data_IF_493296918944
#
_entry.id   IF_493296918944
#
_cell.length_a   1.000
_cell.length_b   1.000
_cell.length_c   1.000
_cell.angle_alpha   90.00
_cell.angle_beta   90.00
_cell.angle_gamma   90.00
#
_symmetry.space_group_name_H-M   'P 1'
#
loop_
_entity.id
_entity.type
_entity.pdbx_description
1 polymer ?
#
# COMPACT_ATOMS: atom_id res chain seq x y z
N UNK A 1 -27.57 55.47 -22.47
CA UNK A 1 -26.80 56.91 -22.33
C UNK A 1 -24.84 56.54 -22.43
N UNK A 2 -24.66 57.08 -23.61
CA UNK A 2 -23.26 57.74 -23.25
C UNK A 2 -22.15 56.87 -23.33
N UNK A 3 -21.28 56.45 -23.91
CA UNK A 3 -20.43 56.99 -24.80
C UNK A 3 -18.68 56.95 -23.89
N UNK A 4 -17.67 56.25 -24.87
CA UNK A 4 -17.05 56.85 -25.72
C UNK A 4 -15.66 56.38 -26.14
N UNK A 5 -14.99 56.31 -27.38
CA UNK A 5 -13.69 56.21 -27.39
C UNK A 5 -12.65 55.91 -27.31
N UNK A 6 -11.48 55.48 -28.21
CA UNK A 6 -11.35 55.38 -29.49
C UNK A 6 -9.78 55.66 -29.97
N UNK A 7 -9.23 54.50 -31.00
CA UNK A 7 -8.40 54.58 -31.74
C UNK A 7 -6.90 54.99 -31.72
N UNK A 8 -6.20 54.00 -32.71
CA UNK A 8 -4.71 54.10 -33.23
C UNK A 8 -3.22 54.65 -33.16
N UNK A 9 -2.57 54.02 -33.17
CA UNK A 9 -1.28 54.11 -33.83
C UNK A 9 -1.00 54.83 -35.26
N UNK A 10 0.08 55.16 -35.81
CA UNK A 10 1.33 54.50 -36.46
C UNK A 10 3.14 54.72 -36.11
N UNK A 11 3.34 53.70 -36.78
CA UNK A 11 5.04 53.74 -37.28
C UNK A 11 5.25 54.90 -38.36
N UNK A 12 6.97 55.43 -38.35
CA UNK A 12 7.80 54.86 -38.93
C UNK A 12 9.15 55.13 -38.38
N UNK A 13 10.27 54.88 -38.99
CA UNK A 13 11.51 54.73 -39.14
C UNK A 13 12.01 55.51 -40.15
N UNK A 14 13.46 55.91 -39.97
CA UNK A 14 14.98 55.62 -39.98
C UNK A 14 15.92 56.07 -40.00
N UNK A 15 17.63 56.21 -39.62
CA UNK A 15 18.93 56.25 -39.99
C UNK A 15 19.56 57.21 -38.67
N UNK A 16 20.52 56.52 -38.33
CA UNK A 16 21.86 57.16 -38.41
C UNK A 16 22.39 58.02 -37.52
N UNK A 17 23.76 57.63 -36.54
CA UNK A 17 24.85 58.39 -36.63
C UNK A 17 25.64 57.85 -35.75
N UNK A 18 27.51 57.95 -36.39
CA UNK A 18 28.35 57.32 -35.72
C UNK A 18 29.48 58.06 -34.28
N UNK A 19 30.09 57.18 -34.25
CA UNK A 19 31.25 57.02 -32.93
C UNK A 19 31.81 57.84 -32.84
N UNK A 20 32.57 58.20 -31.68
CA UNK A 20 33.95 57.76 -30.88
C UNK A 20 34.72 57.24 -29.93
N UNK A 21 35.28 56.10 -30.21
CA UNK A 21 36.86 55.64 -29.13
C UNK A 21 36.04 55.93 -27.59
N UNK A 22 36.92 55.07 -26.54
CA UNK A 22 38.18 54.76 -26.37
C UNK A 22 38.42 53.27 -25.33
N UNK A 23 39.44 53.14 -25.62
CA UNK A 23 40.29 52.18 -24.94
C UNK A 23 40.21 50.57 -24.90
N UNK A 24 41.04 50.04 -25.55
CA UNK A 24 41.74 48.36 -24.87
C UNK A 24 42.40 48.43 -23.78
N UNK A 25 42.17 47.52 -23.04
CA UNK A 25 42.95 47.12 -22.09
C UNK A 25 43.23 45.73 -22.31
N UNK A 26 43.70 44.87 -22.36
CA UNK A 26 43.98 43.30 -22.79
C UNK A 26 44.13 42.82 -21.26
N UNK A 27 43.66 41.53 -21.72
CA UNK A 27 44.10 40.35 -20.87
C UNK A 27 43.69 38.85 -21.24
N UNK A 28 44.42 38.16 -21.81
CA UNK A 28 45.20 36.90 -21.95
C UNK A 28 44.26 35.76 -21.87
N UNK A 29 43.73 35.22 -22.96
CA UNK A 29 43.03 33.76 -23.09
C UNK A 29 43.53 32.50 -22.58
N UNK A 30 43.28 32.41 -21.37
CA UNK A 30 43.41 31.17 -20.35
C UNK A 30 42.33 29.93 -20.72
N UNK A 31 42.72 28.79 -21.96
CA UNK A 31 41.88 28.03 -22.55
C UNK A 31 41.49 26.92 -21.17
N UNK A 32 40.56 27.17 -21.12
CA UNK A 32 39.59 26.62 -19.54
C UNK A 32 39.00 24.93 -20.48
N UNK A 33 39.85 24.08 -20.44
CA UNK A 33 39.02 22.67 -20.83
C UNK A 33 38.00 22.41 -19.85
N UNK A 34 36.62 22.93 -20.57
CA UNK A 34 35.35 22.77 -19.45
C UNK A 34 35.18 21.08 -19.83
N UNK A 35 35.61 20.22 -19.00
CA UNK A 35 35.21 18.86 -19.09
C UNK A 35 33.39 18.82 -18.62
N UNK A 36 32.78 18.81 -19.48
CA UNK A 36 30.65 18.06 -19.33
C UNK A 36 30.99 16.88 -18.91
N UNK A 37 31.33 16.81 -17.69
CA UNK A 37 31.03 16.10 -16.97
C UNK A 37 29.12 15.38 -17.00
N UNK A 38 29.32 15.11 -18.38
CA UNK A 38 28.05 13.99 -18.51
C UNK A 38 27.64 12.93 -17.84
N UNK A 39 27.46 13.41 -16.59
CA UNK A 39 27.10 12.52 -15.61
C UNK A 39 25.67 12.31 -15.26
N UNK A 40 24.38 12.12 -16.26
CA UNK A 40 23.40 12.33 -16.20
C UNK A 40 23.16 10.41 -15.25
N UNK A 41 23.16 10.85 -14.24
CA UNK A 41 22.56 9.65 -13.26
C UNK A 41 20.98 9.54 -13.71
N UNK A 42 20.79 8.53 -14.55
CA UNK A 42 19.47 8.34 -14.70
C UNK A 42 18.39 7.75 -13.61
N UNK A 43 18.73 8.87 -12.36
CA UNK A 43 17.64 8.28 -11.37
C UNK A 43 16.27 7.74 -11.90
N UNK A 44 16.51 6.34 -12.38
CA UNK A 44 14.96 6.01 -12.86
C UNK A 44 14.25 5.48 -12.07
N UNK A 45 13.41 6.29 -11.34
CA UNK A 45 12.37 6.46 -10.60
C UNK A 45 10.95 6.54 -11.76
N UNK A 46 11.01 5.28 -12.63
CA UNK A 46 10.59 5.22 -13.65
C UNK A 46 9.45 4.37 -13.02
N UNK A 47 7.81 5.02 -13.33
CA UNK A 47 6.72 4.05 -12.85
C UNK A 47 6.49 3.30 -14.10
N UNK A 48 5.91 2.08 -13.47
CA UNK A 48 5.70 1.17 -14.31
C UNK A 48 4.14 2.02 -15.21
N UNK A 49 4.33 1.73 -16.31
CA UNK A 49 2.85 1.97 -16.83
C UNK A 49 1.96 0.51 -17.53
N UNK A 50 0.98 1.01 -17.54
CA UNK A 50 0.44 -0.54 -17.92
C UNK A 50 0.37 -1.12 -19.01
N UNK A 51 0.83 -0.65 -19.94
CA UNK A 51 1.46 -0.62 -21.41
C UNK A 51 3.26 -1.98 -21.41
N UNK A 52 3.44 -1.41 -20.22
CA UNK A 52 5.49 -1.74 -19.69
C UNK A 52 4.98 -3.36 -18.89
N UNK A 53 3.63 -3.46 -18.30
CA UNK A 53 3.40 -4.72 -17.79
C UNK A 53 2.96 -5.95 -18.62
N UNK A 54 2.47 -5.64 -19.95
CA UNK A 54 2.37 -6.47 -21.05
C UNK A 54 3.60 -7.36 -21.59
N UNK A 55 4.89 -6.62 -21.89
CA UNK A 55 6.03 -6.88 -22.61
C UNK A 55 7.15 -7.82 -21.21
N UNK A 56 7.81 -8.14 -21.99
CA UNK A 56 9.04 -9.65 -20.87
C UNK A 56 9.71 -7.95 -20.29
N UNK A 57 9.74 -8.32 -18.34
CA UNK A 57 9.96 -10.18 -18.45
C UNK A 57 8.59 -9.83 -17.57
N UNK A 58 7.74 -9.89 -17.44
CA UNK A 58 6.43 -9.75 -16.90
C UNK A 58 5.15 -10.51 -17.53
N UNK A 59 4.85 -9.97 -18.83
CA UNK A 59 3.59 -10.34 -19.65
C UNK A 59 2.33 -10.81 -18.08
N UNK A 60 2.02 -9.88 -18.09
CA UNK A 60 1.24 -9.88 -16.82
C UNK A 60 -0.12 -10.25 -17.33
N UNK A 61 -0.65 -10.53 -18.38
CA UNK A 61 -1.88 -11.19 -18.59
C UNK A 61 -1.90 -12.13 -18.56
N UNK A 62 -0.83 -12.94 -19.66
CA UNK A 62 -0.68 -14.07 -20.16
C UNK A 62 -0.23 -14.74 -18.86
N UNK A 63 0.40 -14.15 -17.43
CA UNK A 63 1.18 -15.00 -17.01
C UNK A 63 0.21 -15.80 -16.22
N UNK A 64 0.49 -17.20 -15.93
CA UNK A 64 -0.65 -17.86 -15.14
C UNK A 64 -0.78 -17.20 -13.67
N UNK A 65 -1.57 -17.23 -12.82
CA UNK A 65 -1.81 -16.45 -11.28
C UNK A 65 -1.07 -18.12 -10.57
N UNK A 66 -0.49 -18.07 -9.42
CA UNK A 66 0.26 -18.52 -8.06
C UNK A 66 -0.36 -18.04 -6.66
N UNK A 67 -1.30 -18.06 -6.61
CA UNK A 67 -1.53 -17.43 -5.44
C UNK A 67 -2.78 -18.20 -4.61
N UNK A 68 -3.20 -17.98 -3.59
CA UNK A 68 -4.43 -18.82 -2.98
C UNK A 68 -5.59 -18.49 -3.26
N UNK A 69 -5.86 -18.12 -4.28
CA UNK A 69 -7.58 -17.61 -5.02
C UNK A 69 -7.37 -18.37 -6.40
N UNK A 70 -6.65 -18.21 -7.00
CA UNK A 70 -6.05 -19.26 -7.96
C UNK A 70 -5.82 -20.99 -7.65
N UNK A 71 -5.42 -21.44 -6.42
CA UNK A 71 -5.11 -22.72 -5.84
C UNK A 71 -7.13 -22.83 -5.27
N UNK A 72 -7.79 -22.04 -4.58
CA UNK A 72 -9.07 -21.91 -4.21
C UNK A 72 -10.19 -22.55 -6.15
N UNK A 73 -9.83 -21.69 -6.76
CA UNK A 73 -10.00 -22.28 -7.96
C UNK A 73 -10.12 -23.71 -8.47
N UNK A 74 -8.91 -24.07 -8.76
CA UNK A 74 -8.30 -25.49 -9.16
C UNK A 74 -8.63 -26.26 -8.53
N UNK A 75 -8.76 -26.12 -6.96
CA UNK A 75 -9.73 -27.09 -5.85
C UNK A 75 -11.27 -27.06 -6.15
N UNK A 76 -11.53 -25.84 -6.38
CA UNK A 76 -13.31 -25.99 -6.85
C UNK A 76 -13.58 -26.88 -8.45
N UNK A 77 -13.01 -26.40 -9.25
CA UNK A 77 -13.02 -26.70 -10.79
C UNK A 77 -12.67 -28.39 -10.43
N UNK A 78 -11.49 -29.00 -9.39
CA UNK A 78 -12.06 -30.52 -9.51
C UNK A 78 -12.73 -31.29 -8.33
N UNK A 79 -13.55 -30.53 -7.88
CA UNK A 79 -14.78 -30.96 -6.90
C UNK A 79 -14.31 -31.16 -5.75
N UNK A 80 -12.99 -30.83 -5.24
CA UNK A 80 -12.16 -30.85 -3.81
C UNK A 80 -12.89 -29.96 -3.12
N UNK A 81 -13.50 -28.46 -3.36
CA UNK A 81 -13.91 -28.06 -2.60
C UNK A 81 -15.44 -27.80 -2.82
N UNK A 82 -16.23 -27.40 -2.30
CA UNK A 82 -17.31 -27.37 -2.67
C UNK A 82 -17.81 -25.93 -1.60
N UNK A 83 -18.57 -24.49 -1.69
CA UNK A 83 -19.18 -23.61 -1.12
C UNK A 83 -19.95 -23.51 -0.64
N UNK A 84 -20.73 -23.32 0.95
CA UNK A 84 -21.87 -23.44 1.37
C UNK A 84 -22.37 -22.33 1.44
N UNK A 85 -23.85 -22.11 1.40
CA UNK A 85 -24.65 -20.79 1.62
C UNK A 85 -25.03 -20.64 3.00
N UNK A 86 -24.75 -19.53 3.85
CA UNK A 86 -25.30 -18.92 4.91
C UNK A 86 -26.53 -17.93 4.83
N UNK A 87 -27.62 -18.50 4.47
CA UNK A 87 -28.91 -17.53 4.67
C UNK A 87 -28.53 -16.51 3.62
N UNK A 88 -28.76 -14.74 3.76
CA UNK A 88 -28.91 -13.86 3.37
C UNK A 88 -27.43 -13.27 2.93
N UNK A 89 -26.46 -13.90 3.30
CA UNK A 89 -24.91 -13.65 3.37
C UNK A 89 -24.63 -14.40 2.14
N UNK A 90 -25.33 -15.53 1.38
CA UNK A 90 -24.69 -16.71 0.46
C UNK A 90 -23.84 -17.00 0.89
N UNK A 91 -22.44 -17.11 0.01
CA UNK A 91 -21.61 -18.01 -0.33
C UNK A 91 -20.36 -17.18 0.76
N UNK A 92 -20.43 -16.07 1.26
CA UNK A 92 -19.39 -15.06 2.41
C UNK A 92 -18.82 -15.97 3.23
N UNK A 93 -19.17 -16.52 3.89
CA UNK A 93 -18.45 -17.09 4.76
C UNK A 93 -17.61 -18.53 5.14
N UNK A 94 -18.39 -19.15 4.08
CA UNK A 94 -17.35 -20.20 3.13
C UNK A 94 -16.48 -19.97 2.01
N UNK A 95 -16.55 -18.89 1.67
CA UNK A 95 -15.16 -18.16 0.61
C UNK A 95 -14.46 -17.96 1.74
N UNK A 96 -14.67 -17.04 3.05
CA UNK A 96 -13.55 -16.95 3.84
C UNK A 96 -12.79 -17.57 4.53
N UNK A 97 -13.79 -19.07 4.79
CA UNK A 97 -13.32 -20.17 5.44
C UNK A 97 -12.08 -20.58 4.36
N UNK A 98 -12.44 -20.69 3.11
CA UNK A 98 -11.77 -21.46 2.51
C UNK A 98 -10.60 -20.68 2.13
N UNK A 99 -10.52 -19.57 1.83
CA UNK A 99 -9.19 -18.21 1.46
C UNK A 99 -8.64 -18.12 3.30
N UNK A 100 -8.54 -18.94 4.52
CA UNK A 100 -8.30 -18.14 6.00
C UNK A 100 -8.28 -17.14 6.12
N UNK A 101 -9.45 -16.15 5.77
CA UNK A 101 -9.49 -14.63 6.15
C UNK A 101 -10.73 -15.31 7.52
N UNK A 102 -9.98 -14.66 8.67
CA UNK A 102 -10.43 -14.42 9.47
C UNK A 102 -11.62 -13.45 9.47
N UNK A 103 -13.03 -13.56 10.57
CA UNK A 103 -13.83 -12.29 9.98
C UNK A 103 -13.59 -11.37 10.89
N UNK A 104 -13.07 -11.39 12.27
CA UNK A 104 -12.22 -10.58 12.97
C UNK A 104 -11.36 -9.49 12.18
N UNK A 105 -10.96 -10.29 10.99
CA UNK A 105 -10.46 -8.73 9.66
C UNK A 105 -11.62 -7.81 9.60
N UNK A 106 -12.49 -7.49 9.80
CA UNK A 106 -13.53 -7.11 8.95
C UNK A 106 -13.57 -5.65 9.00
N UNK A 107 -13.53 -4.70 8.12
CA UNK A 107 -13.01 -3.23 8.10
C UNK A 107 -14.15 -2.79 6.91
N UNK A 108 -14.73 -1.37 7.66
CA UNK A 108 -15.78 -1.08 6.82
C UNK A 108 -15.57 0.27 6.45
N UNK A 109 -15.60 0.06 4.69
CA UNK A 109 -15.50 1.77 3.94
C UNK A 109 -16.72 1.82 3.45
N UNK A 110 -17.48 2.91 4.11
CA UNK A 110 -18.34 3.91 3.78
C UNK A 110 -18.92 4.66 2.38
N UNK A 111 -16.78 5.03 2.03
CA UNK A 111 -16.59 6.04 0.98
C UNK A 111 -16.90 5.28 -0.75
N UNK A 112 -18.05 5.96 -1.60
CA UNK A 112 -17.92 5.25 -2.88
C UNK A 112 -16.91 5.25 -3.97
N UNK A 113 -15.82 4.39 -3.67
CA UNK A 113 -14.45 3.82 -4.36
C UNK A 113 -14.20 2.73 -4.42
N UNK A 114 -15.14 1.97 -5.10
CA UNK A 114 -15.57 0.31 -5.29
C UNK A 114 -15.99 0.33 -7.15
N UNK A 115 -15.91 -0.51 -7.51
CA UNK A 115 -16.80 -1.05 -8.68
C UNK A 115 -18.41 -1.39 -8.16
N UNK A 116 -18.51 -1.52 -6.87
CA UNK A 116 -19.96 -1.17 -6.07
C UNK A 116 -20.47 0.16 -5.80
N UNK A 117 -19.85 1.20 -6.68
CA UNK A 117 -20.50 2.35 -5.78
C UNK A 117 -22.14 2.97 -5.63
N UNK A 118 -22.86 2.07 -6.72
CA UNK A 118 -24.42 2.46 -6.39
C UNK A 118 -25.14 1.42 -5.24
N UNK A 119 -24.11 0.37 -4.38
CA UNK A 119 -24.68 -0.32 -3.64
C UNK A 119 -24.20 0.22 -1.87
N UNK A 120 -23.22 1.10 -2.23
CA UNK A 120 -22.70 1.92 -0.92
C UNK A 120 -22.52 3.29 -0.77
N UNK A 121 -22.92 3.17 0.89
CA UNK A 121 -23.64 4.35 1.17
C UNK A 121 -22.98 4.20 2.69
N UNK A 122 -23.06 5.68 3.66
CA UNK A 122 -22.81 5.62 5.62
C UNK A 122 -23.68 4.55 5.67
N UNK A 123 -24.84 4.44 5.42
CA UNK A 123 -26.33 3.30 6.26
C UNK A 123 -25.84 1.86 5.41
N UNK A 124 -25.10 1.92 4.60
CA UNK A 124 -25.01 0.68 3.60
C UNK A 124 -23.06 0.19 3.29
N UNK A 125 -22.21 0.68 4.17
CA UNK A 125 -20.56 0.54 3.89
C UNK A 125 -20.48 -1.06 3.27
N UNK A 126 -19.56 -0.66 2.65
CA UNK A 126 -18.80 -2.15 1.95
C UNK A 126 -17.93 -2.55 3.07
N UNK A 127 -18.26 -4.12 3.39
CA UNK A 127 -16.87 -4.78 3.53
C UNK A 127 -15.76 -5.08 3.40
N UNK A 128 -14.43 -5.10 3.87
CA UNK A 128 -13.12 -5.82 3.69
C UNK A 128 -12.83 -6.63 4.36
N UNK A 129 -12.89 -7.82 4.38
CA UNK A 129 -11.95 -8.92 4.96
C UNK A 129 -10.61 -9.52 4.59
N UNK A 130 -9.55 -9.69 5.32
CA UNK A 130 -8.27 -9.69 4.97
C UNK A 130 -7.48 -10.82 5.40
N UNK A 131 -6.47 -11.59 5.05
CA UNK A 131 -5.61 -12.37 5.33
C UNK A 131 -4.07 -11.78 5.19
N UNK A 132 -2.77 -12.49 5.05
CA UNK A 132 -1.99 -11.66 5.03
C UNK A 132 -1.25 -11.35 3.57
N UNK A 133 -2.25 -11.85 2.85
CA UNK A 133 -1.97 -12.00 1.01
C UNK A 133 -3.44 -12.15 0.44
N UNK A 134 -4.42 -11.92 1.04
CA UNK A 134 -5.44 -12.07 -0.01
C UNK A 134 -6.68 -10.87 0.89
N UNK A 135 -7.29 -10.34 0.15
CA UNK A 135 -8.32 -9.46 0.55
C UNK A 135 -9.92 -9.47 -0.31
N UNK A 136 -11.31 -9.11 0.38
CA UNK A 136 -12.53 -9.82 -0.15
C UNK A 136 -13.36 -8.38 0.05
N UNK A 137 -13.90 -7.96 -0.75
CA UNK A 137 -14.95 -7.08 -0.53
C UNK A 137 -15.73 -7.12 -0.79
N UNK A 138 -17.26 -7.02 0.06
CA UNK A 138 -18.59 -7.33 -0.35
C UNK A 138 -19.49 -6.24 0.46
N UNK A 139 -20.45 -6.24 -0.32
CA UNK A 139 -21.45 -5.18 -0.06
C UNK A 139 -23.14 -5.86 0.53
N UNK A 140 -23.64 -5.55 1.54
CA UNK A 140 -24.65 -6.59 1.70
C UNK A 140 -25.82 -5.91 0.77
N UNK A 141 -26.89 -7.32 0.02
CA UNK A 141 -27.42 -7.17 -0.90
C UNK A 141 -26.91 -6.85 -2.46
N UNK A 142 -25.57 -7.02 -2.22
CA UNK A 142 -24.97 -7.22 -3.87
C UNK A 142 -24.85 -8.92 -3.77
N UNK A 143 -24.57 -9.45 -5.21
CA UNK A 143 -24.44 -10.56 -5.41
C UNK A 143 -22.82 -10.40 -6.42
N UNK A 144 -21.97 -9.50 -5.80
CA UNK A 144 -20.60 -9.44 -6.33
C UNK A 144 -19.92 -9.30 -5.11
N UNK A 145 -18.85 -10.13 -5.08
CA UNK A 145 -17.58 -9.98 -4.18
C UNK A 145 -16.31 -9.79 -4.84
N UNK A 146 -15.55 -9.04 -5.23
CA UNK A 146 -14.08 -8.30 -5.09
C UNK A 146 -13.19 -9.15 -4.05
N UNK A 147 -12.64 -9.73 -4.91
CA UNK A 147 -11.10 -10.50 -4.67
C UNK A 147 -10.23 -9.84 -5.41
N UNK A 148 -9.07 -9.31 -4.25
CA UNK A 148 -7.66 -9.23 -4.77
C UNK A 148 -6.97 -9.96 -3.65
N UNK A 149 -5.71 -10.45 -4.53
CA UNK A 149 -4.73 -11.31 -3.81
C UNK A 149 -3.27 -10.78 -4.22
N UNK A 150 -2.29 -10.91 -3.40
CA UNK A 150 -0.67 -10.64 -3.59
C UNK A 150 -0.58 -11.96 -4.40
N UNK A 151 0.46 -11.75 -5.54
CA UNK A 151 0.77 -12.86 -6.52
C UNK A 151 2.29 -12.66 -6.18
N UNK A 152 3.19 -14.00 -6.27
CA UNK A 152 4.57 -13.52 -6.15
C UNK A 152 5.34 -13.08 -7.29
N UNK A 153 4.70 -13.39 -8.30
CA UNK A 153 5.31 -13.35 -9.60
C UNK A 153 4.52 -11.85 -10.25
N UNK A 154 3.01 -11.67 -10.19
CA UNK A 154 2.18 -10.71 -10.78
C UNK A 154 2.14 -9.44 -9.63
N UNK A 155 2.40 -9.02 -8.33
CA UNK A 155 1.99 -8.27 -7.78
C UNK A 155 -0.09 -9.06 -7.54
N UNK A 156 -0.41 -7.65 -7.21
CA UNK A 156 -1.99 -7.79 -6.88
C UNK A 156 -2.53 -8.48 -8.68
N UNK A 157 -3.37 -9.54 -7.99
CA UNK A 157 -4.21 -9.95 -9.16
C UNK A 157 -5.61 -9.78 -8.39
N UNK A 158 -6.82 -9.69 -9.28
CA UNK A 158 -7.88 -9.08 -9.18
C UNK A 158 -9.37 -10.49 -9.82
N UNK A 159 -10.19 -10.76 -8.74
CA UNK A 159 -11.15 -11.48 -9.11
C UNK A 159 -12.35 -10.98 -8.84
N UNK A 160 -13.28 -11.55 -9.47
CA UNK A 160 -14.82 -11.39 -9.70
C UNK A 160 -15.11 -12.70 -8.86
N UNK A 161 -16.17 -12.45 -7.67
CA UNK A 161 -17.24 -13.67 -7.58
C UNK A 161 -18.30 -13.23 -7.37
N UNK A 162 -19.58 -14.33 -7.96
CA UNK A 162 -20.95 -14.01 -8.33
C UNK A 162 -21.73 -15.14 -7.72
N UNK A 163 -22.13 -14.24 -6.31
CA UNK A 163 -23.08 -15.05 -5.60
C UNK A 163 -24.65 -15.90 -6.17
N UNK A 164 -24.39 -15.97 -7.49
CA UNK A 164 -25.78 -16.41 -8.01
C UNK A 164 -26.54 -17.71 -7.66
N UNK A 165 -27.70 -17.97 -8.07
CA UNK A 165 -28.16 -19.25 -8.09
C UNK A 165 -27.80 -20.43 -8.79
N UNK A 166 -26.73 -20.43 -9.40
CA UNK A 166 -26.14 -21.36 -10.38
C UNK A 166 -24.85 -21.63 -9.72
N UNK A 167 -24.13 -22.64 -9.89
CA UNK A 167 -22.56 -22.89 -9.37
C UNK A 167 -21.77 -21.71 -9.20
N UNK A 168 -21.03 -21.48 -7.88
CA UNK A 168 -20.93 -20.49 -7.29
C UNK A 168 -19.17 -20.47 -8.66
N UNK A 169 -18.67 -19.39 -9.36
CA UNK A 169 -17.42 -19.32 -10.17
C UNK A 169 -16.93 -18.03 -9.79
N UNK A 170 -15.80 -18.37 -9.61
CA UNK A 170 -14.43 -17.50 -9.46
C UNK A 170 -13.79 -16.41 -10.79
N UNK A 171 -13.62 -15.91 -11.17
CA UNK A 171 -13.21 -15.13 -12.48
C UNK A 171 -12.04 -14.27 -12.37
N UNK A 172 -10.71 -14.56 -12.18
CA UNK A 172 -9.86 -13.50 -12.52
C UNK A 172 -9.86 -12.10 -13.80
N UNK A 173 -9.84 -10.75 -13.46
CA UNK A 173 -10.64 -9.90 -13.72
C UNK A 173 -8.49 -9.11 -14.25
N UNK A 174 -8.87 -8.75 -15.11
CA UNK A 174 -7.28 -8.05 -15.31
C UNK A 174 -7.90 -6.62 -15.93
N UNK A 175 -7.72 -5.84 -16.78
CA UNK A 175 -7.94 -4.89 -17.78
C UNK A 175 -8.47 -3.82 -16.97
N UNK A 176 -9.84 -4.18 -16.26
CA UNK A 176 -10.91 -2.88 -15.23
C UNK A 176 -9.77 -2.73 -14.13
N UNK A 177 -9.56 -3.58 -13.83
CA UNK A 177 -8.78 -3.46 -12.07
C UNK A 177 -7.41 -2.66 -12.51
N UNK A 178 -6.84 -3.26 -13.34
CA UNK A 178 -5.36 -2.27 -13.79
C UNK A 178 -5.36 -1.15 -14.33
N UNK A 179 -6.76 -0.55 -14.61
CA UNK A 179 -6.90 0.79 -14.56
C UNK A 179 -7.14 1.85 -13.07
N UNK A 180 -7.08 1.24 -12.13
CA UNK A 180 -7.40 2.07 -11.16
C UNK A 180 -6.45 1.33 -9.72
N UNK A 181 -5.81 0.23 -10.47
CA UNK A 181 -5.08 -0.41 -9.26
C UNK A 181 -3.49 -0.66 -9.84
N UNK A 182 -3.11 -0.12 -11.17
CA UNK A 182 -2.01 0.15 -11.72
C UNK A 182 -1.22 1.40 -11.81
N UNK A 183 -1.67 2.04 -10.31
CA UNK A 183 -1.21 3.68 -11.00
C UNK A 183 -0.50 4.42 -9.70
N UNK A 184 -0.33 5.76 -9.92
CA UNK A 184 0.78 6.33 -8.58
C UNK A 184 0.35 5.93 -7.06
N UNK A 185 -1.00 5.73 -7.36
CA UNK A 185 -1.25 4.93 -5.93
C UNK A 185 -0.69 3.72 -4.98
N UNK A 186 -0.32 3.21 -6.28
CA UNK A 186 0.21 1.57 -6.10
C UNK A 186 1.79 1.87 -6.56
N UNK A 187 2.02 3.23 -7.00
CA UNK A 187 3.77 2.95 -7.10
C UNK A 187 3.94 2.51 -8.91
N UNK A 188 2.81 2.81 -9.32
CA UNK A 188 2.76 2.08 -10.58
C UNK A 188 2.58 0.79 -11.17
N UNK A 189 2.66 -0.25 -10.12
CA UNK A 189 2.42 -1.79 -10.02
C UNK A 189 1.36 -2.21 -9.68
N UNK A 190 0.43 -2.89 -9.99
CA UNK A 190 -0.47 -3.72 -10.02
C UNK A 190 -0.47 -4.04 -8.09
N UNK A 191 -1.27 -3.34 -7.29
CA UNK A 191 -1.49 -3.31 -6.57
C UNK A 191 -3.21 -2.81 -5.29
N UNK A 192 -2.65 -2.64 -4.09
CA UNK A 192 -3.65 -2.24 -3.10
C UNK A 192 -3.21 -0.97 -2.51
N UNK A 193 -4.38 -0.17 -2.34
CA UNK A 193 -4.47 1.12 -1.78
C UNK A 193 -5.67 1.66 -0.56
N UNK A 194 -5.48 1.62 0.17
CA UNK A 194 -6.18 2.34 1.36
C UNK A 194 -6.05 3.74 1.70
N UNK A 195 -7.19 4.25 1.07
CA UNK A 195 -7.49 5.98 0.92
C UNK A 195 -7.78 6.13 1.78
N UNK A 196 -7.68 7.79 2.45
CA UNK A 196 -8.29 8.07 3.16
C UNK A 196 -8.38 9.70 2.85
N UNK A 197 -9.99 10.42 2.62
CA UNK A 197 -10.03 11.57 1.94
C UNK A 197 -11.19 12.52 2.83
N UNK A 198 -11.99 13.08 2.16
CA UNK A 198 -13.09 13.95 2.38
C UNK A 198 -14.69 13.55 1.99
N UNK A 199 -15.16 12.45 2.80
CA UNK A 199 -16.40 12.21 1.93
C UNK A 199 -17.48 13.06 2.59
N UNK A 200 -18.48 13.53 1.42
CA UNK A 200 -19.76 14.17 2.12
C UNK A 200 -20.92 12.91 2.37
N UNK A 201 -21.74 13.49 2.83
CA UNK A 201 -22.64 12.79 3.80
C UNK A 201 -23.17 11.60 2.76
N UNK A 202 -23.49 11.28 1.86
CA UNK A 202 -23.67 10.19 0.91
C UNK A 202 -22.51 9.39 0.28
N UNK A 203 -21.56 9.46 1.05
CA UNK A 203 -20.05 8.94 0.92
C UNK A 203 -18.86 8.89 -0.36
N UNK A 204 -19.57 10.16 -1.40
CA UNK A 204 -18.84 10.79 -2.57
C UNK A 204 -17.46 11.35 -2.05
N UNK A 205 -16.79 11.72 -2.58
CA UNK A 205 -16.00 12.27 -1.60
C UNK A 205 -15.41 14.09 -2.88
N UNK A 206 -15.13 14.92 -2.10
CA UNK A 206 -14.70 15.86 -2.16
C UNK A 206 -13.74 16.26 -3.18
N UNK A 207 -13.89 16.65 -4.15
CA UNK A 207 -12.59 16.31 -5.46
C UNK A 207 -11.73 17.25 -5.37
N UNK A 208 -12.43 18.49 -4.63
CA UNK A 208 -11.33 19.69 -4.41
C UNK A 208 -10.43 19.59 -3.52
N UNK A 209 -10.44 18.18 -2.38
CA UNK A 209 -9.53 18.41 -1.27
C UNK A 209 -9.03 16.98 -1.51
N UNK A 210 -7.95 16.78 -1.12
CA UNK A 210 -6.52 15.67 -1.51
C UNK A 210 -7.07 14.66 -0.48
N UNK A 211 -6.91 13.30 -1.60
CA UNK A 211 -6.78 12.40 -0.92
C UNK A 211 -5.73 11.67 -0.70
N UNK A 212 -5.18 10.69 0.39
CA UNK A 212 -4.09 10.23 1.02
C UNK A 212 -4.07 9.17 0.46
N UNK A 213 -3.20 8.08 0.33
CA UNK A 213 -3.03 6.66 0.62
C UNK A 213 -2.63 6.53 1.91
N UNK A 214 -2.93 5.92 2.69
CA UNK A 214 -2.22 5.56 4.10
C UNK A 214 -1.36 4.79 4.55
N UNK A 215 -1.02 4.69 5.43
CA UNK A 215 -0.06 3.71 5.64
C UNK A 215 0.50 4.37 7.18
N UNK A 216 1.82 3.04 7.45
CA UNK A 216 1.65 2.99 8.89
C UNK A 216 3.07 4.90 9.23
N UNK A 217 3.29 5.28 8.12
CA UNK A 217 3.94 6.47 8.27
C UNK A 217 2.99 7.80 8.49
N UNK A 218 2.07 7.38 7.94
CA UNK A 218 1.22 8.94 8.05
C UNK A 218 0.49 8.95 9.40
N UNK A 219 0.45 10.45 9.17
CA UNK A 219 -0.09 11.43 10.68
C UNK A 219 -1.70 10.77 11.12
N UNK A 220 -1.50 10.26 12.29
CA UNK A 220 -2.45 9.30 13.26
C UNK A 220 -4.46 10.59 12.36
N UNK A 221 -4.38 12.01 12.65
CA UNK A 221 -4.77 12.70 12.06
C UNK A 221 -5.32 12.80 10.84
N UNK A 222 -5.09 12.46 9.81
CA UNK A 222 -4.68 11.95 8.50
C UNK A 222 -5.67 10.65 8.17
N UNK A 223 -5.82 9.71 8.87
CA UNK A 223 -5.98 8.54 8.42
C UNK A 223 -7.50 8.61 8.45
N UNK A 224 -8.11 7.04 7.59
CA UNK A 224 -9.66 6.51 7.28
C UNK A 224 -10.69 7.46 7.49
N UNK A 225 -10.53 8.79 6.25
CA UNK A 225 -11.88 9.55 6.10
C UNK A 225 -12.43 8.87 4.86
N UNK A 226 -13.77 8.54 5.41
CA UNK A 226 -14.52 7.62 4.30
C UNK A 226 -14.34 6.00 4.89
N UNK A 227 -13.56 5.80 5.93
CA UNK A 227 -13.78 4.41 6.89
C UNK A 227 -14.25 5.00 7.93
N UNK A 228 -15.25 3.72 8.46
CA UNK A 228 -15.77 3.16 10.06
C UNK A 228 -14.49 2.49 10.89
N UNK A 229 -14.34 3.69 11.93
CA UNK A 229 -13.56 2.95 13.04
C UNK A 229 -14.04 2.65 14.41
N UNK A 230 -13.91 1.26 15.10
CA UNK A 230 -14.29 1.10 16.08
C UNK A 230 -12.95 0.67 16.59
N UNK A 231 -12.44 1.16 18.22
CA UNK A 231 -11.35 1.51 18.87
C UNK A 231 -11.03 2.60 20.00
N UNK A 232 -10.20 2.02 20.45
CA UNK A 232 -9.91 3.60 21.47
C UNK A 232 -8.69 4.10 21.12
N UNK A 233 -8.30 5.15 21.17
CA UNK A 233 -6.98 5.76 20.29
C UNK A 233 -6.52 6.97 21.52
N UNK A 234 -7.59 7.44 22.71
CA UNK A 234 -7.29 8.36 23.57
C UNK A 234 -7.94 9.98 23.00
N UNK A 235 -6.67 10.96 22.91
CA UNK A 235 -6.96 12.06 22.89
C UNK A 235 -6.48 12.10 21.11
N UNK A 236 -5.59 11.35 20.69
CA UNK A 236 -5.25 11.21 18.88
C UNK A 236 -6.67 11.49 18.05
N UNK A 237 -6.22 12.24 16.74
CA UNK A 237 -7.52 12.32 16.46
C UNK A 237 -7.51 11.36 15.14
N UNK A 238 -8.38 11.32 14.22
CA UNK A 238 -8.36 10.68 13.03
C UNK A 238 -9.53 10.88 12.25
N UNK A 239 -9.71 10.77 10.82
CA UNK A 239 -11.17 11.48 9.84
C UNK A 239 -12.18 10.01 9.68
N UNK A 240 -12.01 9.22 10.14
CA UNK A 240 -12.80 7.76 10.57
C UNK A 240 -13.98 8.19 11.34
N UNK A 241 -14.87 7.60 10.51
CA UNK A 241 -16.41 8.32 11.31
C UNK A 241 -17.32 9.61 10.80
N UNK A 242 -16.40 10.86 10.50
CA UNK A 242 -17.01 11.50 10.13
C UNK A 242 -16.64 11.61 8.81
N UNK A 243 -17.81 12.75 8.03
CA UNK A 243 -17.94 13.17 6.95
C UNK A 243 -17.82 14.73 6.83
N UNK A 244 -18.25 15.12 5.75
CA UNK A 244 -17.96 16.69 5.60
C UNK A 244 -19.95 17.33 6.08
N UNK A 245 -19.44 18.47 6.86
CA UNK A 245 -20.87 19.18 6.84
C UNK A 245 -20.25 20.45 7.12
N UNK A 246 -21.56 21.34 6.23
CA UNK A 246 -20.77 22.78 6.47
C UNK A 246 -19.41 23.14 5.63
N UNK A 247 -19.04 21.96 4.95
CA UNK A 247 -17.71 22.22 4.45
C UNK A 247 -16.61 21.88 5.57
N UNK A 248 -16.89 21.75 6.68
CA UNK A 248 -15.87 20.45 7.77
C UNK A 248 -16.13 19.35 8.16
N UNK A 249 -14.69 18.62 8.17
CA UNK A 249 -15.03 17.31 8.78
C UNK A 249 -15.31 17.21 10.16
N UNK A 250 -16.04 16.44 10.84
CA UNK A 250 -16.22 16.17 11.95
C UNK A 250 -15.44 14.49 12.67
N UNK A 251 -14.61 15.42 13.31
CA UNK A 251 -13.83 14.06 13.96
C UNK A 251 -13.99 13.84 15.25
N UNK A 252 -14.68 14.69 15.82
CA UNK A 252 -14.72 14.68 17.06
C UNK A 252 -16.38 13.60 17.91
N UNK A 253 -17.02 13.50 17.16
CA UNK A 253 -18.58 13.14 17.45
C UNK A 253 -18.46 11.63 17.75
N UNK A 254 -17.51 11.26 16.47
CA UNK A 254 -17.53 9.51 16.61
C UNK A 254 -16.63 8.88 16.58
N UNK A 255 -15.63 9.70 18.06
CA UNK A 255 -13.78 9.37 18.07
C UNK A 255 -14.35 8.08 19.43
N UNK A 256 -13.20 7.09 19.58
CA UNK A 256 -12.92 6.40 20.26
C UNK A 256 -14.62 5.78 20.78
N UNK A 257 -15.52 5.00 19.24
CA UNK A 257 -15.97 4.20 19.39
C UNK A 257 -16.15 2.67 19.64
N UNK A 258 -16.93 1.95 20.20
CA UNK A 258 -16.69 0.92 20.52
C UNK A 258 -17.76 -0.34 19.73
N UNK A 259 -18.28 0.33 18.89
CA UNK A 259 -19.57 -0.08 18.14
C UNK A 259 -20.34 0.89 16.88
N UNK A 260 -20.62 0.07 15.87
CA UNK A 260 -21.27 1.01 14.80
C UNK A 260 -22.70 0.61 14.77
N UNK A 261 -23.30 0.03 15.57
CA UNK A 261 -24.87 -0.60 15.93
C UNK A 261 -25.46 1.04 15.78
N UNK A 262 -25.16 2.61 16.31
CA UNK A 262 -25.85 3.80 16.21
C UNK A 262 -25.69 4.18 14.89
N UNK A 263 -24.90 4.10 13.99
CA UNK A 263 -24.75 4.72 12.82
C UNK A 263 -25.80 3.86 11.25
N UNK A 264 -25.51 2.69 11.86
CA UNK A 264 -26.02 1.63 10.61
C UNK A 264 -26.66 0.09 11.31
N UNK A 265 -27.30 -0.53 10.37
CA UNK A 265 -27.90 -1.92 10.93
C UNK A 265 -26.43 -2.61 10.87
N UNK A 266 -25.88 -2.95 11.86
CA UNK A 266 -24.43 -3.91 11.89
C UNK A 266 -25.24 -5.34 11.85
N UNK A 267 -26.45 -5.84 11.49
CA UNK A 267 -26.50 -7.40 11.49
C UNK A 267 -26.69 -7.87 10.44
N UNK A 268 -26.03 -7.03 9.37
CA UNK A 268 -25.99 -7.51 8.15
C UNK A 268 -24.24 -7.83 7.64
N UNK A 269 -23.63 -7.52 8.45
CA UNK A 269 -22.25 -7.94 8.62
C UNK A 269 -21.97 -9.29 9.31
N UNK A 270 -20.50 -9.58 8.98
CA UNK A 270 -20.07 -10.84 9.82
C UNK A 270 -19.78 -10.68 11.29
N UNK A 271 -19.36 -9.62 11.35
CA UNK A 271 -18.81 -9.00 12.62
C UNK A 271 -19.50 -7.64 12.97
N UNK A 272 -19.83 -6.81 14.02
CA UNK A 272 -20.29 -5.47 14.24
C UNK A 272 -19.38 -3.94 14.03
N UNK A 273 -18.24 -5.11 13.97
CA UNK A 273 -16.86 -3.75 13.97
C UNK A 273 -15.87 -3.60 12.46
N UNK A 274 -15.20 -2.45 13.30
CA UNK A 274 -14.43 -2.06 11.96
C UNK A 274 -12.95 -1.34 12.94
N UNK A 275 -12.51 -2.62 13.00
CA UNK A 275 -11.32 -2.29 13.95
C UNK A 275 -10.40 -1.44 13.73
N UNK A 276 -9.98 -0.52 14.35
CA UNK A 276 -8.76 -0.28 14.35
C UNK A 276 -7.64 -0.81 14.27
N UNK A 277 -7.37 -1.77 14.60
CA UNK A 277 -6.01 -2.70 15.01
C UNK A 277 -6.39 -3.28 13.58
N UNK A 278 -7.37 -3.75 12.98
CA UNK A 278 -7.38 -4.42 11.93
C UNK A 278 -7.12 -2.85 10.58
N UNK A 279 -7.35 -1.94 10.58
CA UNK A 279 -7.12 -0.86 9.92
C UNK A 279 -5.46 -0.76 9.81
N UNK A 280 -5.48 -0.63 10.90
CA UNK A 280 -3.97 -0.07 10.98
C UNK A 280 -2.62 -1.34 10.15
N UNK A 281 -3.08 -2.54 10.37
CA UNK A 281 -2.46 -3.59 9.40
C UNK A 281 -2.36 -3.63 8.42
N UNK A 282 -3.88 -3.38 7.99
CA UNK A 282 -4.44 -3.10 6.42
C UNK A 282 -3.23 -2.09 5.79
N UNK A 283 -3.56 -1.44 6.42
CA UNK A 283 -2.41 0.13 5.60
C UNK A 283 -0.92 -0.30 5.28
N UNK A 284 -0.87 -1.17 6.16
CA UNK A 284 0.92 -1.20 6.74
C UNK A 284 0.79 -2.03 5.12
N UNK A 285 -0.01 -3.76 5.24
CA UNK A 285 0.07 -4.65 4.58
C UNK A 285 0.44 -4.07 3.06
N UNK A 286 -0.61 -3.34 2.86
CA UNK A 286 -1.05 -3.12 1.60
C UNK A 286 -0.08 -2.36 0.61
N UNK A 287 0.37 -1.19 1.39
CA UNK A 287 1.80 -0.63 1.32
C UNK A 287 3.42 -1.38 1.11
N UNK A 288 3.45 -2.28 2.29
CA UNK A 288 4.59 -3.29 2.17
C UNK A 288 4.26 -4.20 0.53
N UNK A 289 3.27 -4.77 0.60
CA UNK A 289 3.23 -5.41 -0.51
C UNK A 289 3.56 -4.91 -1.90
N UNK A 290 3.54 -3.55 -2.08
CA UNK A 290 3.16 -2.60 -3.12
C UNK A 290 5.22 -2.52 -3.45
N UNK A 291 5.64 -2.20 -2.24
CA UNK A 291 6.93 -1.85 -2.30
C UNK A 291 7.82 -3.24 -2.50
N UNK A 292 7.60 -4.46 -1.77
CA UNK A 292 7.92 -5.71 -2.59
C UNK A 292 7.43 -6.14 -3.84
N UNK A 293 6.15 -5.69 -4.59
CA UNK A 293 6.79 -5.97 -6.02
C UNK A 293 7.18 -4.78 -6.62
N UNK A 294 6.72 -3.75 -6.56
CA UNK A 294 8.03 -2.86 -7.45
C UNK A 294 9.52 -3.06 -7.66
N UNK A 295 10.39 -3.32 -6.27
CA UNK A 295 11.57 -4.05 -5.73
C UNK A 295 11.98 -5.15 -6.95
N UNK A 296 10.55 -6.13 -6.81
CA UNK A 296 10.88 -7.45 -7.56
C UNK A 296 11.01 -6.66 -9.22
N UNK A 297 9.62 -6.10 -9.65
CA UNK A 297 9.97 -5.66 -11.17
C UNK A 297 10.43 -4.88 -11.19
N UNK A 298 11.35 -3.89 -10.56
CA UNK A 298 12.70 -3.36 -10.84
C UNK A 298 14.21 -4.67 -11.21
N UNK A 299 13.73 -5.32 -10.72
CA UNK A 299 15.42 -6.02 -10.59
C UNK A 299 15.13 -7.05 -11.81
N UNK A 300 13.90 -8.03 -11.61
CA UNK A 300 13.68 -8.86 -12.91
C UNK A 300 13.81 -7.53 -14.28
N UNK A 301 13.78 -6.32 -14.31
CA UNK A 301 13.72 -5.40 -15.81
C UNK A 301 15.54 -5.22 -15.70
N UNK A 302 16.23 -5.23 -14.69
CA UNK A 302 17.45 -5.20 -14.76
C UNK A 302 17.89 -6.33 -14.97
N UNK A 303 17.51 -7.27 -14.66
CA UNK A 303 17.95 -8.75 -15.29
C UNK A 303 17.71 -9.15 -16.54
N UNK A 304 16.62 -8.60 -17.27
CA UNK A 304 16.24 -8.59 -18.52
C UNK A 304 16.80 -7.88 -19.83
N UNK A 305 16.92 -6.66 -19.21
CA UNK A 305 17.47 -5.71 -20.03
C UNK A 305 18.74 -5.28 -20.28
N UNK A 306 19.75 -5.92 -19.22
CA UNK A 306 21.29 -5.99 -19.55
C UNK A 306 21.89 -6.67 -18.95
N UNK A 307 22.40 -7.76 -19.56
CA UNK A 307 23.57 -9.17 -19.19
C UNK A 307 24.78 -8.78 -19.46
N UNK A 308 25.24 -7.17 -19.88
CA UNK A 308 26.71 -6.20 -20.42
C UNK A 308 26.63 -5.47 -19.18
N UNK A 309 25.56 -5.01 -18.20
CA UNK A 309 25.95 -3.63 -17.54
C UNK A 309 27.35 -3.58 -16.70
N UNK A 310 27.82 -2.68 -15.69
CA UNK A 310 28.96 -3.10 -15.36
C UNK A 310 28.41 -3.25 -14.05
N UNK A 311 28.84 -4.92 -13.50
CA UNK A 311 28.72 -5.45 -12.19
C UNK A 311 28.54 -4.26 -10.67
N UNK A 312 29.15 -3.35 -11.02
CA UNK A 312 29.73 -2.26 -9.43
C UNK A 312 28.66 -1.99 -10.07
N UNK A 313 27.82 -1.08 -10.78
CA UNK A 313 26.65 0.48 -11.37
C UNK A 313 25.97 -0.65 -10.94
N UNK A 314 25.57 -2.33 -10.91
CA UNK A 314 23.80 -3.17 -11.24
C UNK A 314 24.13 -3.67 -9.44
N UNK A 315 25.34 -3.50 -8.60
CA UNK A 315 25.18 -3.66 -6.99
C UNK A 315 25.08 -2.49 -6.27
N UNK A 316 25.43 -1.24 -7.02
CA UNK A 316 24.64 0.02 -6.34
C UNK A 316 23.19 -0.08 -6.44
N UNK A 317 22.53 -0.23 -7.95
CA UNK A 317 21.22 -0.22 -7.99
C UNK A 317 20.47 -0.98 -7.25
N UNK A 318 21.01 -2.48 -6.91
CA UNK A 318 20.17 -3.48 -6.32
C UNK A 318 20.16 -2.86 -4.71
N UNK A 319 21.39 -2.39 -4.53
CA UNK A 319 21.75 -2.20 -3.23
C UNK A 319 20.43 -1.22 -2.78
N UNK A 320 19.86 -0.01 -3.86
CA UNK A 320 19.25 1.09 -3.29
C UNK A 320 17.95 0.48 -3.34
N UNK A 321 17.29 -0.13 -4.35
CA UNK A 321 16.36 -1.22 -4.88
C UNK A 321 16.08 -2.13 -3.07
N UNK A 322 16.99 -2.53 -2.85
CA UNK A 322 16.51 -3.68 -1.25
C UNK A 322 16.62 -2.54 -0.16
N UNK A 323 17.25 -1.11 -0.25
CA UNK A 323 17.66 -0.03 0.73
C UNK A 323 15.81 0.44 1.29
N UNK A 324 14.64 0.52 -0.01
CA UNK A 324 13.52 0.70 -0.09
C UNK A 324 12.95 -0.13 0.83
N UNK A 325 12.74 -1.60 0.19
CA UNK A 325 12.70 -2.91 0.69
C UNK A 325 12.99 -2.51 2.70
N UNK A 326 14.20 -2.62 2.74
CA UNK A 326 14.74 -2.52 4.40
C UNK A 326 13.61 -1.58 4.81
N UNK A 327 14.02 -0.21 4.48
CA UNK A 327 13.42 0.93 5.27
C UNK A 327 11.87 0.30 5.48
N UNK A 328 11.15 -0.28 4.73
CA UNK A 328 9.77 -0.50 4.87
C UNK A 328 9.82 -1.66 5.81
N UNK A 329 10.15 -2.52 5.73
CA UNK A 329 9.85 -3.39 6.62
C UNK A 329 10.59 -3.47 8.03
N UNK A 330 11.66 -2.37 8.39
CA UNK A 330 11.80 -1.73 9.62
C UNK A 330 11.17 -0.72 10.12
N UNK A 331 9.63 -0.16 9.32
CA UNK A 331 8.83 0.90 10.02
C UNK A 331 9.52 2.30 10.43
N UNK A 332 10.56 2.49 9.02
CA UNK A 332 11.35 3.52 9.28
C UNK A 332 10.26 4.62 8.90
N UNK A 333 10.01 5.98 9.77
CA UNK A 333 8.95 6.90 9.98
C UNK A 333 7.77 6.62 10.54
N UNK A 334 7.81 5.39 10.55
CA UNK A 334 6.44 5.27 11.41
C UNK A 334 5.78 6.44 12.27
N UNK A 335 4.52 6.39 12.72
CA UNK A 335 3.67 7.60 13.19
C UNK A 335 4.09 7.33 14.50
N UNK A 336 4.88 7.83 15.50
CA UNK A 336 4.87 7.76 16.92
C UNK A 336 3.43 8.09 17.32
N UNK A 337 2.85 6.67 18.24
CA UNK A 337 1.48 6.91 18.91
C UNK A 337 1.83 7.93 20.29
N UNK A 338 1.16 8.48 20.63
CA UNK A 338 0.72 9.08 21.49
C UNK A 338 -0.23 9.25 22.35
N UNK A 339 -0.59 8.32 22.42
CA UNK A 339 -2.02 7.86 23.10
C UNK A 339 -2.10 6.00 22.70
N UNK A 340 -2.19 5.31 24.14
CA UNK A 340 -2.66 3.85 23.99
C UNK A 340 -3.77 3.94 22.38
N UNK A 341 -3.52 3.06 22.04
CA UNK A 341 -4.73 2.14 20.89
C UNK A 341 -5.01 0.42 21.16
N UNK A 342 -6.87 0.60 21.19
CA UNK A 342 -7.11 -0.73 21.35
C UNK A 342 -8.24 -1.12 20.68
N UNK A 343 -8.32 -2.14 20.21
CA UNK A 343 -9.37 -3.04 19.15
C UNK A 343 -10.35 -3.21 19.88
N UNK A 344 -11.63 -3.67 19.50
CA UNK A 344 -12.89 -3.95 19.20
C UNK A 344 -13.65 -5.31 19.47
N UNK A 345 -12.42 -5.81 18.03
CA UNK A 345 -12.46 -7.29 18.23
C UNK A 345 -11.77 -8.31 18.51
N UNK A 346 -11.79 -9.80 17.87
CA UNK A 346 -11.03 -10.48 18.07
C UNK A 346 -9.72 -10.37 17.58
N UNK A 347 -9.76 -9.37 16.45
CA UNK A 347 -8.54 -9.36 15.36
C UNK A 347 -6.87 -9.46 16.34
N UNK A 348 -6.46 -8.96 17.25
CA UNK A 348 -5.37 -8.59 17.60
C UNK A 348 -4.81 -10.22 17.95
N UNK A 349 -5.66 -11.26 18.45
CA UNK A 349 -5.68 -12.53 18.88
C UNK A 349 -5.53 -13.53 17.79
N UNK A 350 -6.40 -13.17 16.67
CA UNK A 350 -6.61 -13.84 15.43
C UNK A 350 -5.08 -13.26 14.70
N UNK A 351 -4.78 -12.30 14.79
CA UNK A 351 -3.40 -11.82 14.18
C UNK A 351 -2.20 -12.48 14.82
N UNK A 352 -2.04 -12.55 15.95
CA UNK A 352 -1.09 -13.30 16.74
C UNK A 352 -0.59 -14.50 16.75
N UNK A 353 -1.71 -15.42 16.71
CA UNK A 353 -2.03 -16.50 16.18
C UNK A 353 -0.95 -16.81 15.33
N UNK A 354 -1.08 -16.30 14.00
CA UNK A 354 -0.74 -16.33 12.84
C UNK A 354 0.95 -16.50 12.56
N UNK A 355 2.13 -16.88 11.70
CA UNK A 355 3.37 -17.15 11.32
C UNK A 355 3.92 -17.68 12.66
N UNK A 356 5.31 -17.78 12.69
CA UNK A 356 6.25 -18.83 13.51
C UNK A 356 6.02 -18.17 14.78
N UNK A 357 6.62 -18.77 15.53
CA UNK A 357 6.80 -18.26 17.16
C UNK A 357 8.58 -18.47 17.24
N UNK A 358 9.61 -17.65 17.77
CA UNK A 358 10.61 -18.44 18.07
C UNK A 358 10.46 -19.41 19.80
N UNK A 359 11.90 -19.67 19.91
CA UNK A 359 11.27 -20.89 20.95
C UNK A 359 11.35 -20.28 22.93
N UNK A 360 11.42 -18.52 22.30
CA UNK A 360 10.76 -18.12 23.66
C UNK A 360 9.30 -16.97 23.66
N UNK A 361 8.70 -17.51 22.56
CA UNK A 361 7.61 -17.94 22.36
C UNK A 361 7.33 -16.04 21.65
N UNK A 362 8.15 -15.62 21.34
CA UNK A 362 8.02 -14.22 20.63
C UNK A 362 7.56 -14.17 19.40
N UNK A 363 7.04 -13.27 18.60
CA UNK A 363 6.79 -12.87 17.14
C UNK A 363 6.49 -11.52 16.72
N UNK A 364 7.18 -11.71 15.16
CA UNK A 364 6.82 -10.20 15.24
C UNK A 364 5.59 -9.43 14.99
N UNK A 365 4.69 -10.52 15.09
CA UNK A 365 3.19 -10.29 15.04
C UNK A 365 2.20 -9.42 16.26
N UNK A 366 3.74 -9.58 17.42
CA UNK A 366 3.41 -9.02 18.86
C UNK A 366 3.25 -7.39 18.90
N UNK A 367 1.75 -7.06 18.87
CA UNK A 367 1.23 -5.26 19.40
C UNK A 367 1.67 -4.95 20.25
N UNK A 368 2.59 -3.54 20.02
CA UNK A 368 2.87 -2.70 21.06
C UNK A 368 1.58 -1.84 21.62
N UNK A 369 1.21 -1.18 20.27
CA UNK A 369 -0.25 -0.04 20.44
C UNK A 369 -0.04 1.02 21.63
N UNK A 370 1.28 1.15 22.30
CA UNK A 370 1.31 2.35 23.33
C UNK A 370 2.11 3.31 22.32
N UNK A 371 3.08 3.22 21.74
CA UNK A 371 3.94 4.03 20.94
C UNK A 371 4.53 3.73 19.82
N UNK A 372 3.56 2.56 19.06
CA UNK A 372 4.01 1.83 17.92
C UNK A 372 3.53 0.43 17.16
N UNK A 373 2.62 -0.10 16.70
CA UNK A 373 2.35 -0.68 15.90
C UNK A 373 2.40 -2.31 16.35
N UNK A 374 3.75 -2.28 16.29
CA UNK A 374 4.61 -3.75 16.42
C UNK A 374 5.55 -3.26 17.75
N UNK A 375 5.69 -4.41 18.61
CA UNK A 375 6.21 -4.52 19.75
C UNK A 375 8.68 -4.90 19.02
N UNK A 376 8.08 -5.66 18.15
CA UNK A 376 9.42 -5.74 16.95
C UNK A 376 9.14 -4.94 15.35
N UNK A 377 9.73 -3.99 15.31
CA UNK A 377 9.67 -2.94 14.18
C UNK A 377 10.32 -4.12 13.34
N UNK A 378 9.80 -5.07 12.93
CA UNK A 378 10.31 -5.34 11.65
C UNK A 378 8.59 -6.10 11.05
N UNK A 379 8.54 -6.00 9.59
CA UNK A 379 7.51 -6.44 9.56
C UNK A 379 7.18 -8.04 9.17
N UNK A 380 6.10 -8.07 9.51
CA UNK A 380 5.74 -10.21 9.43
C UNK A 380 5.48 -10.29 8.01
N UNK A 381 5.52 -9.57 6.94
CA UNK A 381 5.58 -9.61 5.72
C UNK A 381 7.19 -10.33 5.24
N UNK A 382 7.99 -10.34 5.91
CA UNK A 382 9.24 -11.23 5.64
C UNK A 382 8.65 -12.73 5.16
N UNK A 383 7.54 -12.88 5.55
CA UNK A 383 7.26 -14.70 5.63
C UNK A 383 6.00 -14.99 4.20
N UNK A 384 6.27 -13.42 3.65
CA UNK A 384 4.73 -13.84 2.99
C UNK A 384 5.72 -14.54 1.36
N UNK A 385 4.99 -15.49 0.48
CA UNK A 385 5.46 -16.07 -0.62
C UNK A 385 5.97 -14.66 -1.33
N UNK A 386 5.63 -13.15 -1.54
CA UNK A 386 5.99 -12.61 -2.44
C UNK A 386 7.26 -12.18 -1.80
N UNK A 387 7.59 -12.31 -0.82
CA UNK A 387 9.04 -11.93 -0.43
C UNK A 387 9.85 -13.06 -0.50
N UNK A 388 9.77 -14.58 -0.37
CA UNK A 388 10.00 -15.62 -0.58
C UNK A 388 10.24 -15.99 -2.21
N UNK A 389 9.67 -15.26 -3.58
CA UNK A 389 9.81 -15.21 -4.46
C UNK A 389 10.92 -14.64 -5.39
N UNK A 390 11.21 -13.36 -4.69
CA UNK A 390 11.76 -12.57 -5.15
C UNK A 390 13.02 -13.54 -5.52
N UNK A 391 13.93 -12.46 -6.38
CA UNK A 391 14.77 -13.10 -7.07
C UNK A 391 16.38 -12.93 -6.30
N UNK A 392 17.02 -14.13 -6.50
CA UNK A 392 18.31 -14.69 -5.12
C UNK A 392 18.80 -13.27 -5.11
N UNK A 393 19.28 -12.85 -5.83
CA UNK A 393 20.16 -11.14 -5.77
C UNK A 393 19.49 -10.11 -4.99
N UNK A 394 18.52 -10.00 -5.00
CA UNK A 394 17.59 -9.28 -3.95
C UNK A 394 17.00 -9.66 -2.93
N UNK A 395 16.94 -10.94 -2.31
CA UNK A 395 16.89 -11.28 -1.32
C UNK A 395 18.38 -11.39 -0.45
N UNK A 396 19.53 -11.82 -1.08
CA UNK A 396 20.61 -11.52 -0.59
C UNK A 396 21.03 -10.01 -0.11
N UNK A 397 20.56 -9.26 -0.97
CA UNK A 397 21.02 -8.06 -0.63
C UNK A 397 20.32 -7.00 0.28
N UNK A 398 18.93 -7.58 0.54
CA UNK A 398 17.89 -6.90 2.06
C UNK A 398 18.32 -7.87 2.85
N UNK A 399 18.44 -8.89 3.06
CA UNK A 399 19.18 -9.71 4.13
C UNK A 399 20.84 -9.11 4.38
N UNK A 400 21.38 -8.62 3.95
CA UNK A 400 22.91 -7.99 3.82
C UNK A 400 22.49 -6.99 4.96
N UNK A 401 21.39 -6.15 4.39
CA UNK A 401 21.14 -4.80 5.08
C UNK A 401 20.66 -4.92 6.53
N UNK A 402 19.23 -5.78 6.21
CA UNK A 402 19.08 -6.30 7.64
C UNK A 402 19.91 -6.68 8.93
N UNK A 403 21.04 -7.41 8.22
CA UNK A 403 21.91 -7.98 9.44
C UNK A 403 22.82 -6.89 9.55
N UNK A 404 23.68 -6.06 8.84
CA UNK A 404 24.41 -5.20 8.94
C UNK A 404 23.41 -3.79 10.27
N UNK A 405 22.33 -3.67 10.08
CA UNK A 405 21.19 -3.08 10.63
C UNK A 405 20.89 -3.92 12.47
N UNK A 406 20.71 -5.05 12.14
CA UNK A 406 20.66 -5.70 13.45
C UNK A 406 21.52 -6.23 13.84
N UNK A 407 22.54 -6.03 13.76
CA UNK A 407 24.48 -6.03 14.46
C UNK A 407 24.64 -5.09 14.52
N UNK A 408 24.02 -4.21 14.53
CA UNK A 408 24.40 -2.30 14.68
C UNK A 408 25.83 -2.02 13.80
N UNK A 409 26.28 -2.47 13.39
CA UNK A 409 26.94 -1.54 11.84
C UNK A 409 26.45 -0.34 10.95
N UNK A 410 25.37 -0.29 11.12
CA UNK A 410 24.30 0.34 10.54
C UNK A 410 23.93 1.32 11.31
N UNK A 411 24.21 2.70 12.00
CA UNK A 411 23.60 3.65 12.64
C UNK A 411 23.11 4.86 11.77
N UNK A 412 22.89 4.56 11.07
CA UNK A 412 22.33 5.46 10.36
C UNK A 412 20.85 6.41 10.83
N UNK A 413 20.52 7.55 10.84
CA UNK A 413 19.84 8.24 11.37
C UNK A 413 18.30 7.62 11.43
N UNK A 414 17.97 7.51 10.27
CA UNK A 414 16.66 6.64 10.03
C UNK A 414 15.96 4.74 11.05
N UNK A 415 17.20 4.60 11.44
CA UNK A 415 17.44 2.95 12.28
C UNK A 415 17.75 3.60 14.14
N UNK A 416 17.41 5.00 14.28
CA UNK A 416 17.56 4.97 15.58
C UNK A 416 16.45 4.97 16.65
N UNK A 417 15.25 4.47 15.54
CA UNK A 417 13.93 3.67 16.65
C UNK A 417 14.22 2.51 16.99
N UNK A 418 15.70 1.51 16.45
CA UNK A 418 15.81 0.54 16.62
C UNK A 418 17.03 0.44 17.96
N UNK A 419 16.58 0.42 19.37
CA UNK A 419 17.18 0.38 20.58
C UNK A 419 18.23 -1.11 20.45
N UNK A 420 19.51 -1.37 20.77
CA UNK A 420 20.65 -2.45 21.02
C UNK A 420 19.72 -3.31 21.16
N UNK A 421 18.70 -3.76 22.20
CA UNK A 421 17.77 -4.50 22.27
C UNK A 421 16.89 -4.76 21.55
N UNK A 422 15.96 -4.38 20.65
CA UNK A 422 15.42 -4.46 19.95
C UNK A 422 16.00 -5.34 18.95
N UNK A 423 17.42 -4.33 18.33
CA UNK A 423 18.06 -4.77 17.16
C UNK A 423 18.32 -6.70 17.84
N UNK A 424 18.74 -7.14 19.10
CA UNK A 424 18.95 -8.36 19.58
C UNK A 424 18.01 -8.94 19.23
N UNK A 425 16.72 -8.74 19.96
CA UNK A 425 15.71 -9.31 19.65
C UNK A 425 15.34 -9.82 18.27
N UNK A 426 14.99 -8.73 17.72
CA UNK A 426 14.17 -8.86 16.21
C UNK A 426 15.70 -9.86 15.73
N UNK A 427 16.88 -9.59 15.67
CA UNK A 427 17.50 -10.57 15.19
C UNK A 427 17.28 -12.06 15.72
N UNK A 428 17.17 -12.23 16.96
CA UNK A 428 17.32 -13.74 17.38
C UNK A 428 16.16 -14.32 17.18
N UNK A 429 14.51 -13.39 16.87
CA UNK A 429 13.60 -14.09 16.05
C UNK A 429 13.86 -14.28 14.73
N UNK A 430 14.24 -13.98 14.01
CA UNK A 430 14.45 -14.36 12.68
C UNK A 430 15.61 -15.23 12.54
N UNK A 431 16.58 -15.25 13.36
CA UNK A 431 17.02 -16.33 12.79
C UNK A 431 16.76 -17.98 13.55
N UNK A 432 15.62 -17.77 14.10
CA UNK A 432 14.99 -19.19 14.61
C UNK A 432 14.20 -19.43 13.48
N UNK A 433 13.33 -18.21 12.93
CA UNK A 433 12.29 -18.13 12.10
C UNK A 433 12.47 -18.31 10.94
N UNK A 434 13.40 -17.59 10.67
CA UNK A 434 13.78 -17.37 9.18
C UNK A 434 15.63 -17.31 9.36
N UNK A 435 16.02 -18.37 9.02
CA UNK A 435 17.63 -18.76 8.81
C UNK A 435 17.96 -18.28 7.78
N UNK A 436 17.51 -18.26 6.37
CA UNK A 436 18.29 -17.82 5.48
C UNK A 436 18.15 -16.52 5.25
N UNK A 437 17.25 -15.55 5.98
CA UNK A 437 17.43 -14.25 5.54
C UNK A 437 18.29 -13.40 6.00
N UNK A 438 18.99 -14.08 7.36
CA UNK A 438 20.03 -13.09 8.10
C UNK A 438 21.80 -13.43 7.67
N UNK A 439 21.61 -14.26 6.35
CA UNK A 439 23.03 -15.24 6.57
C UNK A 439 24.18 -14.31 6.23
#
# INVERSE_FOLDING_TARGET
MTESMSNNCPHPHPHSHSHPRARLVSFRFGLAVLVLALGLGRNSNAQFVSGDLEKEPFRYSDTEANNRVSKLIAAMEKGDVALEQDGERGYLRSLLKHLEIPESSQVLVFSKTSLQVQHISPRNPRAIYFNDDTYVGSVPGSSLVEISTNDPKLGATFYSFRMGFRLPRIRQETYQCLGCHATSMTKGVPGHAVRSGYPNYDGDYDVKREAFVTDETSEFSRRWGGWYVTGLHGSMQHMGNGYLQGGMLDTTRFANLSSLDKLFDVSKYLTPHSDIHALMVLEHQTQTHNTITLADFRVRTLEHEDANQDPAERSVQLGMIAKEVVDRLLFCKEFALTSNVSGTSGFAQDFLKRGPKDSKGRSLREFDMLSRMFKYPLSYLIYSDAFDAMSPSLRDAIGGQLNAILQGDNQDEEYRHLTPELRQQIREIVQETKPDLLR
#
